data_IF_692160550396
#
_entry.id   IF_692160550396
#
_cell.length_a   1.000
_cell.length_b   1.000
_cell.length_c   1.000
_cell.angle_alpha   90.00
_cell.angle_beta   90.00
_cell.angle_gamma   90.00
#
_symmetry.space_group_name_H-M   'P 1'
#
loop_
_entity.id
_entity.type
_entity.pdbx_description
1 polymer ?
#
# COMPACT_ATOMS: atom_id res chain seq x y z
N UNK A 1 9.46 -16.95 -6.07
CA UNK A 1 9.46 -15.88 -6.73
C UNK A 1 8.37 -14.71 -6.78
N UNK A 2 8.71 -13.49 -6.56
CA UNK A 2 7.76 -12.72 -6.28
C UNK A 2 8.31 -11.70 -7.32
N UNK A 3 7.09 -10.83 -8.24
CA UNK A 3 6.57 -10.11 -9.52
C UNK A 3 6.49 -8.39 -8.73
N UNK A 4 7.46 -7.55 -8.76
CA UNK A 4 7.06 -6.33 -8.48
C UNK A 4 7.03 -5.75 -9.68
N UNK A 5 6.08 -4.41 -9.04
CA UNK A 5 6.11 -3.44 -10.50
C UNK A 5 4.43 -3.64 -11.12
N UNK A 6 4.02 -4.41 -10.14
CA UNK A 6 2.23 -4.73 -10.77
C UNK A 6 1.76 -3.34 -10.77
N UNK A 7 0.64 -2.68 -11.37
CA UNK A 7 -0.21 -1.56 -11.71
C UNK A 7 -0.91 -2.00 -11.89
N UNK A 8 -1.30 -2.89 -13.20
CA UNK A 8 -2.29 -3.52 -13.85
C UNK A 8 -3.16 -4.81 -13.39
N UNK A 9 -4.53 -4.75 -13.36
CA UNK A 9 -5.02 -5.94 -12.49
C UNK A 9 -5.36 -7.18 -13.46
N UNK A 10 -4.67 -6.58 -14.73
CA UNK A 10 -5.01 -7.81 -15.86
C UNK A 10 -3.84 -8.65 -15.82
N UNK A 11 -1.77 -7.87 -15.31
CA UNK A 11 -1.13 -8.27 -14.96
C UNK A 11 -1.34 -9.00 -13.70
N UNK A 12 -1.81 -8.60 -12.78
CA UNK A 12 -1.87 -9.41 -11.55
C UNK A 12 -2.77 -10.59 -11.73
N UNK A 13 -3.56 -10.64 -12.45
CA UNK A 13 -4.33 -11.60 -12.53
C UNK A 13 -3.82 -13.27 -13.54
N UNK A 14 -2.55 -12.89 -14.42
CA UNK A 14 -2.00 -12.99 -14.98
C UNK A 14 -0.95 -13.46 -14.06
N UNK A 15 -0.03 -12.86 -13.61
CA UNK A 15 1.15 -13.33 -12.56
C UNK A 15 -0.01 -14.69 -11.36
N UNK A 16 -1.21 -14.62 -10.78
CA UNK A 16 -1.88 -15.59 -10.08
C UNK A 16 -2.04 -16.64 -10.73
N UNK A 17 -2.90 -16.61 -12.51
CA UNK A 17 -2.62 -17.92 -13.01
C UNK A 17 -1.94 -18.77 -13.12
N UNK A 18 0.00 -17.98 -12.99
CA UNK A 18 0.49 -18.76 -13.51
C UNK A 18 1.33 -19.14 -11.96
N UNK A 19 0.76 -18.94 -11.15
CA UNK A 19 1.02 -19.24 -9.35
C UNK A 19 2.25 -18.51 -8.99
N UNK A 20 2.15 -17.56 -9.14
CA UNK A 20 3.18 -16.76 -8.68
C UNK A 20 2.92 -16.49 -7.17
N UNK A 21 3.68 -16.57 -6.07
CA UNK A 21 3.74 -16.82 -4.50
C UNK A 21 3.18 -15.53 -4.01
N UNK A 22 3.48 -14.40 -4.76
CA UNK A 22 3.00 -12.97 -4.34
C UNK A 22 3.48 -11.80 -5.42
N UNK A 23 2.46 -11.13 -5.56
CA UNK A 23 2.73 -9.81 -6.35
C UNK A 23 3.29 -8.43 -5.38
N UNK A 24 3.89 -7.50 -5.92
CA UNK A 24 4.21 -6.39 -4.89
C UNK A 24 3.54 -5.41 -6.07
N UNK A 25 2.36 -4.46 -5.47
CA UNK A 25 1.90 -2.88 -6.01
C UNK A 25 2.76 -2.66 -5.83
N UNK A 26 3.11 -1.41 -7.10
CA UNK A 26 4.64 -0.83 -6.80
C UNK A 26 4.13 0.30 -8.27
N UNK A 27 4.99 1.33 -7.92
CA UNK A 27 5.63 2.12 -9.29
C UNK A 27 7.02 2.76 -9.10
N UNK A 28 7.26 1.88 -8.45
CA UNK A 28 8.96 1.91 -8.04
C UNK A 28 8.93 3.43 -7.47
N UNK A 29 7.93 3.97 -6.44
CA UNK A 29 7.98 5.11 -5.84
C UNK A 29 8.31 5.86 -6.66
N UNK A 30 7.59 6.17 -7.95
CA UNK A 30 7.18 7.18 -8.98
C UNK A 30 8.70 7.33 -9.87
N UNK A 31 9.37 6.36 -9.96
CA UNK A 31 11.11 6.26 -10.74
C UNK A 31 11.38 5.53 -12.25
N UNK A 32 9.77 5.24 -12.87
CA UNK A 32 9.85 4.34 -14.08
C UNK A 32 9.09 5.37 -14.94
N UNK A 33 7.86 4.59 -14.99
CA UNK A 33 6.69 5.54 -15.79
C UNK A 33 6.04 6.90 -15.10
N UNK A 34 6.13 8.18 -15.66
CA UNK A 34 6.25 9.29 -15.38
C UNK A 34 4.66 9.44 -15.73
N UNK A 35 3.67 10.42 -14.94
CA UNK A 35 2.36 10.74 -15.25
C UNK A 35 1.35 9.33 -14.95
N UNK A 36 1.66 8.23 -14.42
CA UNK A 36 1.22 7.26 -14.27
C UNK A 36 0.08 7.78 -12.64
N UNK A 37 -0.58 6.62 -12.36
CA UNK A 37 -1.38 6.29 -11.29
C UNK A 37 -0.43 6.46 -10.20
N UNK A 38 -0.83 7.10 -8.94
CA UNK A 38 -0.34 6.44 -7.39
C UNK A 38 -0.51 5.22 -7.32
N UNK A 39 0.29 4.32 -6.71
CA UNK A 39 0.46 3.35 -6.51
C UNK A 39 -0.65 2.53 -5.70
N UNK A 40 -0.92 3.32 -5.02
CA UNK A 40 -2.26 3.38 -4.02
C UNK A 40 -3.78 3.02 -5.04
N UNK A 41 -3.75 3.36 -5.55
CA UNK A 41 -5.11 3.50 -6.67
C UNK A 41 -4.98 2.29 -6.97
N UNK A 42 -3.93 1.63 -7.44
CA UNK A 42 -3.90 0.27 -8.08
C UNK A 42 -4.36 -1.12 -7.08
N UNK A 43 -4.17 -0.98 -6.07
CA UNK A 43 -4.44 -1.74 -4.96
C UNK A 43 -5.55 -2.56 -4.97
N UNK A 44 -6.76 -1.49 -4.63
CA UNK A 44 -8.24 -2.15 -4.48
C UNK A 44 -8.39 -3.01 -5.95
N UNK A 45 -8.44 -2.61 -6.91
CA UNK A 45 -8.71 -3.36 -8.12
C UNK A 45 -7.93 -4.47 -8.39
N UNK A 46 -6.45 -4.24 -7.93
CA UNK A 46 -5.87 -5.41 -7.75
C UNK A 46 -5.98 -6.33 -7.30
N UNK A 47 -6.73 -6.62 -5.22
CA UNK A 47 -7.00 -7.15 -4.54
C UNK A 47 -8.20 -7.70 -5.35
N UNK A 48 -9.26 -6.83 -5.56
CA UNK A 48 -10.71 -7.64 -5.99
C UNK A 48 -10.45 -8.44 -7.00
N UNK A 49 -9.34 -8.36 -8.43
CA UNK A 49 -9.51 -8.78 -9.20
C UNK A 49 -8.42 -10.29 -8.98
N UNK A 50 -7.34 -10.60 -8.13
CA UNK A 50 -6.93 -11.77 -7.85
C UNK A 50 -7.74 -12.65 -6.74
N UNK A 51 -8.54 -12.15 -5.93
CA UNK A 51 -9.41 -13.28 -5.43
C UNK A 51 -8.57 -13.74 -4.49
N UNK A 52 -7.50 -13.67 -3.59
CA UNK A 52 -6.89 -14.16 -2.83
C UNK A 52 -5.85 -15.85 -3.69
N UNK A 53 -5.63 -15.83 -4.95
CA UNK A 53 -5.44 -16.98 -5.68
C UNK A 53 -3.44 -16.01 -5.67
N UNK A 54 -2.68 -15.27 -5.44
CA UNK A 54 -1.95 -14.37 -4.73
C UNK A 54 -2.18 -13.30 -3.88
N UNK A 55 -0.76 -13.82 -2.71
CA UNK A 55 -0.61 -12.73 -1.61
C UNK A 55 0.24 -11.56 -2.42
N UNK A 56 -0.53 -10.40 -1.85
CA UNK A 56 -0.54 -9.07 -2.04
C UNK A 56 1.00 -8.22 -0.98
N UNK A 57 1.91 -8.01 -1.64
CA UNK A 57 2.54 -6.68 -1.04
C UNK A 57 2.32 -5.26 -2.01
N UNK A 58 2.57 -4.28 -1.04
CA UNK A 58 2.48 -3.33 -1.57
C UNK A 58 4.01 -2.00 -1.17
N UNK A 59 4.29 -1.41 -1.96
CA UNK A 59 5.10 -0.07 -1.86
C UNK A 59 4.66 1.24 -2.35
N UNK A 60 5.87 1.95 -2.31
CA UNK A 60 5.64 3.44 -3.19
C UNK A 60 4.58 4.09 -2.25
N UNK A 61 5.04 4.97 -1.14
CA UNK A 61 4.48 6.20 -0.93
C UNK A 61 4.28 6.26 0.56
N UNK A 62 4.59 5.07 1.66
CA UNK A 62 4.83 4.53 2.82
C UNK A 62 5.26 5.81 3.47
N UNK A 63 4.79 6.76 4.44
CA UNK A 63 5.58 7.51 5.23
C UNK A 63 5.06 7.75 6.79
N UNK A 64 3.50 7.21 6.83
CA UNK A 64 3.20 7.19 8.25
C UNK A 64 2.41 5.95 8.29
N UNK A 65 1.95 5.62 9.85
CA UNK A 65 1.51 4.62 10.41
C UNK A 65 -0.31 4.59 9.77
N UNK A 66 -1.06 5.49 9.28
CA UNK A 66 -2.02 5.68 8.52
C UNK A 66 -2.09 5.04 6.86
N UNK A 67 -0.55 5.17 6.52
CA UNK A 67 -0.43 4.56 4.91
C UNK A 67 -0.27 2.96 5.21
N UNK A 68 -0.07 2.46 6.26
CA UNK A 68 0.77 1.76 6.21
C UNK A 68 -1.18 0.92 6.48
N UNK A 69 -1.44 1.44 7.45
CA UNK A 69 -2.93 0.85 7.94
C UNK A 69 -3.88 0.82 6.99
N UNK A 70 -3.87 2.03 5.72
CA UNK A 70 -4.60 1.89 4.94
C UNK A 70 -4.72 0.73 4.02
N UNK A 71 -3.07 0.33 3.41
CA UNK A 71 -3.05 -0.45 2.48
C UNK A 71 -2.96 -1.99 3.12
N UNK A 72 -3.17 -1.65 4.22
CA UNK A 72 -3.88 -3.44 5.11
C UNK A 72 -5.23 -3.59 4.93
N UNK A 73 -5.94 -2.18 5.00
CA UNK A 73 -6.96 -2.24 5.03
C UNK A 73 -7.74 -2.32 3.91
N UNK A 74 -7.11 -1.91 2.30
CA UNK A 74 -7.08 -2.35 0.76
C UNK A 74 -6.75 -3.88 0.55
N UNK A 75 -6.26 -4.20 1.52
CA UNK A 75 -6.11 -6.07 1.19
C UNK A 75 -4.31 -5.82 0.77
N UNK A 76 -3.33 -5.26 1.19
CA UNK A 76 -2.19 -5.63 1.17
C UNK A 76 -1.81 -6.32 2.73
N UNK A 77 -1.12 -7.40 2.39
CA UNK A 77 -0.77 -8.35 3.03
C UNK A 77 0.60 -7.56 4.25
N UNK A 78 1.29 -7.49 3.53
CA UNK A 78 2.29 -6.26 4.19
C UNK A 78 3.13 -5.10 3.38
N UNK A 79 3.70 -3.96 3.66
CA UNK A 79 4.13 -2.65 3.17
C UNK A 79 5.65 -2.57 3.11
N UNK A 80 6.24 -2.24 1.89
CA UNK A 80 7.52 -2.32 1.62
C UNK A 80 8.12 -0.37 2.07
N UNK A 81 9.01 -0.64 2.87
CA UNK A 81 9.43 1.34 2.94
C UNK A 81 10.80 1.36 2.52
N UNK A 82 10.46 2.43 1.48
CA UNK A 82 12.08 2.23 0.65
C UNK A 82 12.54 3.65 1.77
N UNK A 83 12.61 5.27 0.77
CA UNK A 83 13.55 5.85 1.01
C UNK A 83 13.17 6.85 2.55
N UNK A 84 12.73 6.56 3.47
CA UNK A 84 12.44 6.42 5.02
C UNK A 84 13.81 6.22 5.48
N UNK A 85 13.52 5.03 5.41
CA UNK A 85 14.48 3.38 5.88
C UNK A 85 16.05 3.79 5.29
N UNK A 86 16.09 4.88 3.86
CA UNK A 86 17.51 5.28 3.17
C UNK A 86 17.92 6.49 4.17
N UNK A 87 17.13 7.35 4.34
CA UNK A 87 17.20 8.61 5.18
C UNK A 87 17.78 8.51 6.67
N UNK A 88 17.00 7.72 7.28
CA UNK A 88 17.62 7.07 8.71
C UNK A 88 18.94 6.79 8.46
N UNK A 89 19.30 5.56 7.32
CA UNK A 89 20.57 5.58 7.16
C UNK A 89 21.41 6.43 7.17
N UNK A 90 21.32 7.22 6.72
CA UNK A 90 22.23 8.24 5.79
C UNK A 90 22.80 9.39 6.93
N UNK A 91 21.67 9.65 8.02
CA UNK A 91 21.98 10.79 9.02
C UNK A 91 22.43 9.98 10.52
N UNK A 92 21.86 8.69 10.62
CA UNK A 92 22.65 7.93 12.10
C UNK A 92 22.39 6.45 11.78
N UNK A 93 23.04 6.33 10.44
CA UNK A 93 23.40 4.84 10.38
C UNK A 93 22.23 3.59 10.74
N UNK A 94 22.72 2.13 10.92
CA UNK A 94 21.76 1.33 12.01
C UNK A 94 20.83 1.96 12.76
N UNK A 95 21.10 2.74 13.55
CA UNK A 95 20.45 3.30 14.23
C UNK A 95 19.07 4.34 13.97
N UNK A 96 19.68 4.89 12.78
CA UNK A 96 18.78 5.97 12.18
C UNK A 96 18.10 4.76 11.47
N UNK A 97 18.37 3.84 10.80
CA UNK A 97 17.07 2.94 10.08
C UNK A 97 16.16 2.28 11.26
N UNK A 98 16.96 1.63 12.37
CA UNK A 98 15.67 1.30 13.51
C UNK A 98 14.77 2.77 14.04
N UNK A 99 15.28 3.71 14.51
CA UNK A 99 14.18 4.79 14.42
C UNK A 99 13.00 5.04 13.31
N UNK A 100 13.30 4.88 12.01
CA UNK A 100 12.39 5.09 10.97
C UNK A 100 11.58 3.61 11.22
N UNK A 101 11.78 2.50 11.35
CA UNK A 101 11.18 1.54 11.48
C UNK A 101 10.29 1.70 12.83
N UNK A 102 11.06 1.94 13.95
CA UNK A 102 10.00 1.92 15.52
C UNK A 102 9.10 3.18 15.29
N UNK A 103 9.56 4.08 14.67
CA UNK A 103 8.24 5.17 14.71
C UNK A 103 6.91 4.91 13.71
N UNK A 104 7.53 4.20 12.20
CA UNK A 104 6.12 3.33 11.75
C UNK A 104 5.66 2.53 12.38
N UNK A 105 5.75 1.97 13.04
CA UNK A 105 5.14 0.72 13.76
C UNK A 105 5.04 1.36 15.11
N UNK A 106 4.86 2.55 16.06
CA UNK A 106 4.36 2.78 16.49
C UNK A 106 3.17 3.97 16.37
N UNK A 107 3.34 4.67 14.74
CA UNK A 107 2.52 5.34 14.85
C UNK A 107 0.93 4.29 14.14
N UNK A 108 1.40 3.05 14.05
CA UNK A 108 0.34 2.07 13.35
C UNK A 108 -0.18 2.14 14.35
N UNK A 109 0.58 0.85 15.73
CA UNK A 109 0.15 0.85 16.75
C UNK A 109 -1.01 1.84 17.22
N UNK A 110 -0.59 3.62 17.40
CA UNK A 110 -1.92 4.34 17.58
C UNK A 110 -2.80 4.22 16.94
N UNK A 111 -2.70 4.37 15.16
CA UNK A 111 -3.91 4.07 14.37
C UNK A 111 -4.57 3.05 14.67
N UNK A 112 -4.59 1.44 14.82
CA UNK A 112 -5.29 0.72 15.52
C UNK A 112 -6.09 0.46 16.41
N UNK A 113 -5.62 0.87 17.53
CA UNK A 113 -5.80 1.71 18.41
C UNK A 113 -7.47 2.50 18.41
N UNK A 114 -6.90 3.39 18.04
CA UNK A 114 -8.04 4.50 17.74
C UNK A 114 -9.10 4.27 16.70
N UNK A 115 -8.91 3.10 15.47
CA UNK A 115 -9.53 2.75 14.49
C UNK A 115 -10.57 1.57 15.66
N UNK A 116 -9.72 1.17 16.82
CA UNK A 116 -10.97 -0.05 17.14
C UNK A 116 -10.06 -1.38 16.76
N UNK A 117 -8.86 -1.47 16.18
CA UNK A 117 -8.40 -2.61 15.59
C UNK A 117 -7.45 -3.39 16.46
N UNK A 118 -7.89 -4.50 17.40
CA UNK A 118 -6.64 -5.13 18.19
C UNK A 118 -5.89 -5.49 17.46
N UNK A 119 -5.38 -6.31 16.64
CA UNK A 119 -4.86 -7.12 15.22
C UNK A 119 -4.49 -6.90 13.95
N UNK A 120 -3.80 -7.40 13.84
CA UNK A 120 -3.58 -6.41 12.04
C UNK A 120 -4.44 -7.95 10.98
N UNK A 121 -4.85 -8.55 11.67
CA UNK A 121 -5.58 -9.83 10.73
C UNK A 121 -7.06 -8.73 11.05
N UNK A 122 -7.59 -8.32 11.70
CA UNK A 122 -8.46 -7.48 11.52
C UNK A 122 -8.85 -6.14 11.03
N UNK A 123 -7.99 -5.78 10.45
CA UNK A 123 -7.97 -4.64 9.09
C UNK A 123 -8.67 -5.05 8.33
N UNK A 124 -9.61 -4.34 7.91
CA UNK A 124 -10.68 -4.71 6.92
C UNK A 124 -10.83 -3.48 6.28
N UNK A 125 -11.26 -3.12 4.84
CA UNK A 125 -12.10 -2.62 3.82
C UNK A 125 -13.08 -1.38 4.81
N UNK A 126 -13.67 -2.02 6.30
CA UNK A 126 -14.58 -1.33 6.47
C UNK A 126 -14.07 -0.01 7.41
N UNK A 127 -12.68 -0.09 7.95
CA UNK A 127 -12.26 0.66 8.79
C UNK A 127 -11.59 1.70 7.80
N UNK A 128 -12.13 2.02 6.70
CA UNK A 128 -11.58 3.38 5.39
C UNK A 128 -12.91 3.79 5.00
N UNK A 129 -13.01 4.89 4.76
CA UNK A 129 -13.78 5.48 3.53
C UNK A 129 -12.92 5.79 2.51
N UNK A 130 -13.08 5.14 1.70
CA UNK A 130 -12.31 5.46 0.45
C UNK A 130 -13.66 6.05 -0.63
N UNK A 131 -12.84 7.53 -0.83
CA UNK A 131 -13.88 8.21 -1.89
C UNK A 131 -13.73 8.51 -3.66
N UNK A 132 -14.63 7.84 -4.28
CA UNK A 132 -14.09 8.34 -5.59
C UNK A 132 -13.74 9.30 -6.18
N UNK A 133 -12.23 9.19 -6.67
CA UNK A 133 -11.87 10.77 -7.28
C UNK A 133 -13.07 11.57 -8.49
N UNK A 134 -13.37 10.50 -8.90
CA UNK A 134 -15.01 11.29 -9.73
C UNK A 134 -16.15 12.34 -8.89
N UNK A 135 -15.93 11.85 -7.31
CA UNK A 135 -16.89 12.24 -6.58
C UNK A 135 -16.80 13.86 -6.77
N UNK A 136 -15.45 14.17 -6.69
CA UNK A 136 -15.74 16.07 -6.91
C UNK A 136 -15.81 16.42 -8.07
N UNK A 137 -15.51 15.53 -9.24
CA UNK A 137 -16.19 16.74 -10.64
C UNK A 137 -17.49 16.37 -11.19
N UNK A 138 -18.56 15.81 -10.45
CA UNK A 138 -19.67 15.34 -10.89
C UNK A 138 -20.96 17.19 -10.10
N UNK A 139 -20.49 17.09 -9.54
CA UNK A 139 -20.60 18.40 -8.78
C UNK A 139 -20.66 19.82 -9.01
N UNK A 140 -19.82 19.60 -10.49
CA UNK A 140 -19.07 21.23 -11.17
C UNK A 140 -20.27 20.87 -12.71
N UNK A 141 -20.76 19.93 -13.30
CA UNK A 141 -21.66 20.10 -14.03
C UNK A 141 -22.87 19.95 -14.24
N UNK A 142 -22.97 20.94 -12.86
CA UNK A 142 -24.41 20.33 -12.50
C UNK A 142 -25.05 22.89 -12.07
N UNK A 143 -24.12 23.49 -12.60
CA UNK A 143 -24.07 24.68 -12.68
C UNK A 143 -23.76 25.19 -14.32
#
# INVERSE_FOLDING_TARGET
VLVKGILSPDDAEEAAKRKVPAIVVSNHGGRQLDTGFGAIEALRPIVERVKGNTRILFDSGIRRGTDVFKALALGAEAVGVGRPVLWGLALYGAEGVAAVLEHLRAELVNVMRLAGVARIADTTSDCIRVTPLNGRLSKIREL
#
